data_IF_544890173624
#
_entry.id   IF_544890173624
#
_cell.length_a   1.000
_cell.length_b   1.000
_cell.length_c   1.000
_cell.angle_alpha   90.00
_cell.angle_beta   90.00
_cell.angle_gamma   90.00
#
_symmetry.space_group_name_H-M   'P 1'
#
loop_
_entity.id
_entity.type
_entity.pdbx_description
1 polymer ?
#
# COMPACT_ATOMS: atom_id res chain seq x y z
N UNK A 1 16.53 18.29 -14.40
CA UNK A 1 16.03 17.87 -13.14
C UNK A 1 16.70 16.22 -12.78
N UNK A 2 16.68 16.48 -11.38
CA UNK A 2 17.49 14.80 -11.35
C UNK A 2 15.87 13.92 -11.36
N UNK A 3 16.79 12.63 -11.38
CA UNK A 3 15.86 11.47 -11.60
C UNK A 3 15.02 11.54 -9.80
N UNK A 4 15.99 11.20 -9.25
CA UNK A 4 15.09 11.52 -8.05
C UNK A 4 14.40 12.55 -7.48
N UNK A 5 14.47 13.91 -8.16
CA UNK A 5 13.43 14.98 -8.00
C UNK A 5 11.78 14.24 -8.75
N UNK A 6 11.89 13.43 -9.89
CA UNK A 6 10.88 13.66 -10.63
C UNK A 6 10.41 12.29 -9.99
N UNK A 7 10.89 11.19 -9.45
CA UNK A 7 10.51 9.94 -8.50
C UNK A 7 9.52 10.53 -7.45
N UNK A 8 10.52 11.80 -6.74
CA UNK A 8 9.89 12.89 -5.72
C UNK A 8 7.93 13.16 -5.94
N UNK A 9 8.25 13.48 -7.29
CA UNK A 9 7.05 14.03 -7.79
C UNK A 9 5.77 13.37 -7.61
N UNK A 10 6.03 12.26 -7.88
CA UNK A 10 5.11 11.08 -8.53
C UNK A 10 4.85 10.92 -6.94
N UNK A 11 5.68 10.37 -5.99
CA UNK A 11 5.01 10.05 -4.72
C UNK A 11 4.55 10.91 -3.83
N UNK A 12 4.68 12.31 -4.18
CA UNK A 12 3.80 13.65 -3.81
C UNK A 12 2.37 13.76 -3.92
N UNK A 13 2.32 12.94 -5.58
CA UNK A 13 0.96 12.79 -6.26
C UNK A 13 0.16 11.46 -5.56
N UNK A 14 0.73 10.68 -5.34
CA UNK A 14 0.12 9.43 -4.39
C UNK A 14 -0.24 9.92 -2.81
N UNK A 15 0.85 10.17 -2.19
CA UNK A 15 0.77 11.32 -0.85
C UNK A 15 -0.42 12.10 -0.27
N UNK A 16 -0.74 12.92 -1.51
CA UNK A 16 -2.02 14.19 -1.79
C UNK A 16 -3.06 13.95 -2.41
N UNK A 17 -3.15 12.49 -2.57
CA UNK A 17 -4.40 12.03 -3.36
C UNK A 17 -5.36 11.60 -2.29
N UNK A 18 -5.04 11.49 -0.95
CA UNK A 18 -5.37 11.46 0.23
C UNK A 18 -5.15 11.94 1.66
N UNK A 19 -6.16 12.29 2.58
CA UNK A 19 -5.55 13.26 3.63
C UNK A 19 -5.38 11.81 4.89
N UNK A 20 -5.55 10.67 4.84
CA UNK A 20 -5.17 9.24 5.44
C UNK A 20 -3.89 8.64 5.09
N UNK A 21 -3.18 9.24 3.94
CA UNK A 21 -2.14 8.52 3.66
C UNK A 21 -1.17 9.70 4.03
N UNK A 22 -0.01 9.27 5.01
CA UNK A 22 0.83 9.26 6.28
C UNK A 22 2.40 9.33 5.52
N UNK A 23 2.54 8.43 4.51
CA UNK A 23 4.26 8.17 4.35
C UNK A 23 4.13 7.31 2.84
N UNK A 24 4.48 7.62 2.21
CA UNK A 24 5.04 6.85 0.74
C UNK A 24 6.77 6.31 0.80
N UNK A 25 6.90 5.28 0.17
CA UNK A 25 8.19 5.03 0.27
C UNK A 25 8.48 4.17 -0.88
N UNK A 26 9.23 4.13 -1.55
CA UNK A 26 10.20 3.42 -2.74
C UNK A 26 11.42 2.71 -2.12
N UNK A 27 11.46 1.54 -1.91
CA UNK A 27 13.00 0.47 -1.70
C UNK A 27 12.73 -0.30 -2.64
N UNK A 28 14.44 -0.91 -2.53
CA UNK A 28 13.93 -1.82 -3.53
C UNK A 28 13.79 -3.31 -2.83
N UNK A 29 13.78 -5.05 -3.44
CA UNK A 29 12.88 -5.71 -2.90
C UNK A 29 13.72 -5.91 -1.47
N UNK A 30 14.99 -5.34 -1.33
CA UNK A 30 15.64 -5.83 0.06
C UNK A 30 15.21 -4.89 1.30
N UNK A 31 14.44 -4.10 0.66
CA UNK A 31 13.76 -2.88 1.76
C UNK A 31 15.36 -1.69 1.80
N UNK A 32 16.20 -1.58 0.94
CA UNK A 32 16.16 -0.36 0.81
C UNK A 32 15.84 0.67 0.34
N UNK A 33 15.45 2.03 1.08
CA UNK A 33 15.13 3.19 0.90
C UNK A 33 15.86 3.59 -0.30
N UNK A 34 15.00 4.27 -1.82
CA UNK A 34 15.21 4.91 -2.76
C UNK A 34 14.62 6.33 -2.42
N UNK A 35 13.62 6.59 -2.25
CA UNK A 35 13.01 7.66 -2.30
C UNK A 35 11.71 7.53 -1.26
N UNK A 36 11.36 8.75 -0.22
CA UNK A 36 10.29 9.00 0.73
C UNK A 36 9.97 9.36 0.28
N UNK A 37 8.43 10.49 0.74
CA UNK A 37 7.67 11.33 1.27
C UNK A 37 6.42 11.00 2.08
N UNK A 38 6.15 11.91 3.28
CA UNK A 38 5.26 12.00 4.23
C UNK A 38 5.18 13.66 4.65
N UNK A 39 3.95 13.25 5.75
CA UNK A 39 3.30 14.08 5.91
C UNK A 39 3.13 14.00 7.58
N UNK A 40 3.16 15.53 8.29
CA UNK A 40 3.22 15.65 10.04
C UNK A 40 2.09 14.71 10.20
N UNK A 41 2.16 13.78 11.02
CA UNK A 41 1.42 13.07 11.30
C UNK A 41 1.29 12.42 12.86
N UNK A 42 0.06 12.17 13.91
CA UNK A 42 0.60 12.02 15.46
C UNK A 42 0.93 10.51 15.37
N UNK A 43 1.24 9.84 14.06
CA UNK A 43 1.71 8.65 14.24
C UNK A 43 2.72 8.56 14.19
N UNK A 44 4.16 8.04 14.90
CA UNK A 44 5.61 8.23 14.73
C UNK A 44 5.99 6.82 14.15
N UNK A 45 6.63 7.00 13.13
CA UNK A 45 6.92 6.36 12.21
C UNK A 45 8.32 6.15 11.50
N UNK A 46 9.30 5.48 11.93
CA UNK A 46 10.65 5.35 11.06
C UNK A 46 10.20 4.77 9.65
N UNK A 47 10.51 5.58 8.79
CA UNK A 47 10.68 5.45 6.99
C UNK A 47 11.42 4.04 6.90
N UNK A 48 12.58 3.88 8.07
CA UNK A 48 13.63 2.99 7.25
C UNK A 48 13.08 1.22 8.06
N UNK A 49 11.85 1.50 9.27
CA UNK A 49 11.70 0.25 9.19
C UNK A 49 10.35 0.10 9.18
N UNK A 50 9.51 0.96 8.48
CA UNK A 50 8.67 0.58 7.70
C UNK A 50 9.03 -0.04 6.45
N UNK A 51 10.46 0.30 5.61
CA UNK A 51 10.91 -0.37 4.15
C UNK A 51 11.32 -1.65 4.55
N UNK A 52 11.62 -2.19 5.81
CA UNK A 52 12.52 -3.48 5.96
C UNK A 52 11.07 -4.57 6.32
N UNK A 53 9.93 -4.21 6.82
CA UNK A 53 8.82 -4.59 7.50
C UNK A 53 8.15 -5.09 6.02
N UNK A 54 7.64 -3.63 4.89
CA UNK A 54 6.99 -4.17 3.93
C UNK A 54 7.67 -4.79 2.86
N UNK A 55 9.08 -4.76 2.44
CA UNK A 55 10.03 -6.09 1.88
C UNK A 55 10.04 -7.08 2.29
N UNK A 56 9.88 -7.49 3.64
CA UNK A 56 9.98 -8.66 4.34
C UNK A 56 7.94 -9.73 4.43
N UNK A 57 7.50 -8.45 4.72
CA UNK A 57 6.19 -8.86 4.73
C UNK A 57 5.63 -9.35 3.28
N UNK A 58 5.76 -8.59 2.23
CA UNK A 58 5.74 -8.96 0.62
C UNK A 58 6.54 -10.06 0.12
N UNK A 59 7.55 -10.27 0.81
CA UNK A 59 8.13 -11.77 0.18
C UNK A 59 7.37 -12.52 0.39
N UNK A 60 6.80 -12.81 2.06
CA UNK A 60 6.19 -13.55 2.77
C UNK A 60 4.81 -13.80 2.02
N UNK A 61 4.74 -12.96 1.45
CA UNK A 61 3.16 -13.04 0.48
C UNK A 61 3.84 -13.26 -0.73
N UNK A 62 4.86 -13.16 -1.44
CA UNK A 62 5.03 -13.97 -2.59
C UNK A 62 5.14 -15.25 -2.67
N UNK A 63 5.74 -15.89 -1.49
CA UNK A 63 5.89 -17.42 -1.19
C UNK A 63 4.79 -17.94 -0.88
N UNK A 64 3.78 -17.10 -0.83
CA UNK A 64 2.19 -17.97 -0.13
C UNK A 64 1.52 -17.78 -1.57
N UNK A 65 1.57 -17.22 -2.83
CA UNK A 65 0.93 -16.82 -3.79
C UNK A 65 1.95 -17.83 -4.77
N UNK A 66 3.07 -18.34 -4.72
CA UNK A 66 3.91 -19.16 -5.41
C UNK A 66 2.88 -20.62 -4.90
N UNK A 67 2.91 -20.73 -3.64
CA UNK A 67 2.42 -22.08 -3.60
C UNK A 67 0.92 -22.40 -3.62
N UNK A 68 0.07 -21.14 -3.73
CA UNK A 68 -1.47 -20.84 -3.70
C UNK A 68 -1.28 -21.27 -5.99
N UNK A 69 -0.36 -20.94 -6.44
CA UNK A 69 -0.18 -21.17 -7.34
C UNK A 69 -1.34 -19.67 -8.02
N UNK A 70 -0.90 -18.31 -7.74
CA UNK A 70 -1.64 -17.34 -8.05
C UNK A 70 -0.52 -15.92 -7.98
N UNK A 71 0.31 -16.49 -9.06
CA UNK A 71 1.99 -15.56 -9.08
C UNK A 71 1.76 -14.08 -9.73
N UNK A 72 0.74 -13.78 -10.03
CA UNK A 72 0.49 -12.63 -10.79
C UNK A 72 0.23 -11.26 -9.65
N UNK A 73 -0.15 -11.89 -8.60
CA UNK A 73 0.09 -10.58 -7.62
C UNK A 73 0.88 -9.91 -7.87
N UNK A 74 0.67 -8.23 -7.30
CA UNK A 74 1.45 -7.35 -7.35
C UNK A 74 1.41 -6.25 -6.27
N UNK A 75 0.48 -6.68 -5.32
CA UNK A 75 -0.16 -5.84 -4.24
C UNK A 75 -0.11 -6.86 -3.18
N UNK A 76 -0.07 -6.03 -2.06
CA UNK A 76 0.23 -6.75 -0.74
C UNK A 76 -0.64 -5.69 -0.04
N UNK A 77 -1.00 -6.18 1.15
CA UNK A 77 -1.82 -5.52 2.10
C UNK A 77 -1.38 -6.25 3.60
N UNK A 78 -1.17 -5.13 4.32
CA UNK A 78 -0.71 -5.39 6.02
C UNK A 78 -1.45 -4.94 7.09
N UNK A 79 -2.18 -4.95 7.74
CA UNK A 79 -3.06 -4.18 8.05
C UNK A 79 -2.66 -3.94 9.81
N UNK A 80 -2.33 -3.08 10.27
CA UNK A 80 -2.51 -2.90 11.78
C UNK A 80 -3.14 -1.99 12.83
N UNK A 81 -3.25 -1.90 13.91
CA UNK A 81 -4.37 -1.23 14.72
C UNK A 81 -4.47 0.36 14.16
N UNK A 82 -4.22 1.01 13.52
CA UNK A 82 -3.82 2.16 13.31
C UNK A 82 -3.53 2.80 11.50
N UNK A 83 -2.87 1.57 11.19
CA UNK A 83 -2.11 2.30 9.57
C UNK A 83 -2.71 0.66 8.90
N UNK A 84 -2.41 0.67 7.62
CA UNK A 84 -2.57 -0.22 6.62
C UNK A 84 -1.49 -0.07 5.64
N UNK A 85 -0.74 -0.58 5.51
CA UNK A 85 0.50 -1.29 4.56
C UNK A 85 0.38 -1.29 2.91
N UNK A 86 0.31 -0.80 2.18
CA UNK A 86 -0.37 -1.21 0.55
C UNK A 86 1.06 -1.41 -0.06
N UNK A 87 1.56 -2.50 -0.18
CA UNK A 87 2.89 -2.58 -0.70
C UNK A 87 2.77 -3.23 -2.32
N UNK A 88 3.17 -2.10 -3.37
CA UNK A 88 3.18 -2.63 -4.79
C UNK A 88 4.42 -2.67 -5.34
N UNK A 89 4.44 -4.08 -5.79
CA UNK A 89 5.75 -4.37 -6.37
C UNK A 89 5.42 -3.98 -7.76
N UNK A 90 6.74 -3.07 -8.25
CA UNK A 90 6.78 -2.36 -9.26
C UNK A 90 8.20 -2.66 -10.17
N UNK A 91 8.50 -3.59 -10.83
CA UNK A 91 9.66 -4.17 -11.43
C UNK A 91 10.38 -4.68 -10.36
N UNK A 92 11.91 -4.80 -10.10
CA UNK A 92 12.52 -4.98 -9.18
C UNK A 92 12.19 -3.77 -7.99
N UNK A 93 11.16 -3.09 -7.42
CA UNK A 93 11.09 -1.78 -6.43
C UNK A 93 9.79 -2.21 -5.75
N UNK A 94 9.36 -2.26 -4.75
CA UNK A 94 8.49 -1.97 -3.92
C UNK A 94 8.04 -0.19 -3.34
N UNK A 95 6.51 -0.10 -3.72
CA UNK A 95 5.96 1.26 -3.45
C UNK A 95 5.42 0.72 -2.04
N UNK A 96 5.63 1.63 -0.96
CA UNK A 96 4.83 1.26 0.27
C UNK A 96 4.07 2.69 0.44
N UNK A 97 2.64 2.54 0.51
CA UNK A 97 1.72 3.13 1.25
C UNK A 97 1.28 3.34 2.21
N UNK A 98 1.74 4.02 3.36
CA UNK A 98 1.31 3.86 4.99
C UNK A 98 0.27 4.91 4.82
N UNK A 99 -1.03 4.07 5.16
CA UNK A 99 -2.64 4.89 5.45
C UNK A 99 -3.17 4.71 6.07
N UNK A 100 -3.44 5.87 7.20
CA UNK A 100 -4.64 5.50 8.12
C UNK A 100 -5.77 5.68 7.82
N UNK A 101 -6.56 4.16 7.79
CA UNK A 101 -7.55 3.50 7.32
C UNK A 101 -8.92 4.70 7.93
N UNK A 102 -8.83 5.10 9.22
CA UNK A 102 -9.78 5.59 10.04
C UNK A 102 -10.00 6.93 9.66
N UNK A 103 -9.54 7.57 8.50
CA UNK A 103 -9.49 8.66 8.07
C UNK A 103 -10.28 8.42 6.90
N UNK A 104 -9.98 7.52 6.20
CA UNK A 104 -10.49 7.32 4.49
C UNK A 104 -10.04 6.32 4.15
N UNK A 105 -11.16 5.01 3.87
CA UNK A 105 -11.13 4.09 3.61
C UNK A 105 -11.74 3.39 2.23
N UNK A 106 -11.70 2.53 1.44
CA UNK A 106 -10.95 3.26 1.07
C UNK A 106 -10.09 3.93 0.04
N UNK A 107 -8.59 3.76 -0.34
CA UNK A 107 -7.75 4.84 -0.93
C UNK A 107 -8.32 4.92 -2.79
N UNK A 108 -8.95 5.91 -3.17
CA UNK A 108 -9.18 5.91 -4.83
C UNK A 108 -8.45 5.02 -5.47
N UNK A 109 -9.24 3.73 -5.79
CA UNK A 109 -8.27 3.10 -6.50
C UNK A 109 -7.77 3.61 -8.49
N UNK A 110 -8.83 4.41 -9.01
CA UNK A 110 -8.54 5.27 -9.97
C UNK A 110 -7.64 6.32 -9.97
N UNK A 111 -7.57 7.25 -9.13
CA UNK A 111 -6.31 8.00 -8.99
C UNK A 111 -4.93 7.10 -8.73
N UNK A 112 -5.25 6.11 -7.59
CA UNK A 112 -3.83 5.09 -7.67
C UNK A 112 -2.98 4.25 -8.75
N UNK A 113 -4.49 3.87 -9.55
CA UNK A 113 -3.91 3.39 -10.76
C UNK A 113 -3.42 4.60 -11.80
N UNK A 114 -4.09 5.47 -12.06
CA UNK A 114 -3.33 6.30 -12.84
C UNK A 114 -1.87 6.98 -12.23
N UNK A 115 -1.83 7.35 -11.49
CA UNK A 115 -0.57 7.35 -10.56
C UNK A 115 0.92 6.15 -10.89
N UNK A 116 -0.06 5.15 -10.81
CA UNK A 116 1.36 3.64 -11.14
C UNK A 116 1.21 3.47 -12.33
N UNK A 117 0.77 3.91 -13.28
CA UNK A 117 0.75 3.99 -14.79
C UNK A 117 2.16 5.12 -15.18
N UNK A 118 2.06 6.50 -14.16
CA UNK A 118 3.23 7.46 -14.62
C UNK A 118 4.66 6.77 -13.79
N UNK A 119 4.64 6.28 -12.59
CA UNK A 119 5.73 5.69 -11.72
C UNK A 119 6.25 4.18 -12.71
N UNK A 120 5.61 3.60 -13.00
CA UNK A 120 5.50 2.17 -13.52
C UNK A 120 6.95 2.74 -14.65
N UNK A 121 6.26 4.00 -15.68
CA UNK A 121 7.09 4.48 -16.80
C UNK A 121 8.65 4.76 -16.78
N UNK A 122 8.87 5.52 -15.27
CA UNK A 122 9.58 6.68 -14.82
C UNK A 122 10.93 5.42 -14.27
N UNK A 123 10.13 4.33 -13.42
CA UNK A 123 11.35 3.38 -12.75
C UNK A 123 11.51 2.72 -14.40
N UNK A 124 10.91 2.18 -15.02
CA UNK A 124 11.24 1.72 -16.14
C UNK A 124 12.48 2.22 -17.22
N UNK A 125 12.52 3.78 -17.22
CA UNK A 125 13.10 4.43 -17.81
C UNK A 125 14.39 4.59 -16.80
N UNK A 126 14.17 4.32 -15.70
CA UNK A 126 15.49 4.58 -14.62
C UNK A 126 16.09 3.66 -14.40
N UNK A 127 16.12 2.17 -14.73
CA UNK A 127 16.35 0.72 -14.55
C UNK A 127 17.08 0.11 -15.88
N UNK A 128 16.58 0.92 -16.58
CA UNK A 128 16.72 0.46 -18.11
C UNK A 128 15.78 -0.88 -18.74
N UNK A 129 14.26 -1.07 -18.10
CA UNK A 129 13.53 -1.80 -18.59
C UNK A 129 12.33 -1.44 -19.49
N UNK A 130 13.21 -0.25 -20.59
CA UNK A 130 12.34 -0.10 -21.53
C UNK A 130 11.66 -0.44 -22.83
N UNK A 131 11.56 -1.48 -22.25
CA UNK A 131 11.01 -2.68 -23.24
C UNK A 131 9.39 -2.95 -23.44
N UNK A 132 9.16 -2.67 -22.14
CA UNK A 132 7.55 -3.17 -21.58
C UNK A 132 6.33 -2.29 -22.14
N UNK A 133 5.64 -2.65 -23.38
CA UNK A 133 4.40 -2.19 -23.74
C UNK A 133 3.34 -1.46 -23.16
N UNK A 134 2.84 -0.14 -23.83
CA UNK A 134 2.17 0.17 -23.03
C UNK A 134 0.86 -0.70 -22.49
N UNK A 135 0.42 -1.63 -23.45
CA UNK A 135 -0.44 -2.37 -22.50
C UNK A 135 0.07 -3.42 -21.69
N UNK A 136 1.19 -3.28 -21.41
CA UNK A 136 1.84 -3.98 -20.39
C UNK A 136 1.64 -3.15 -18.89
N UNK A 137 2.09 -2.25 -19.24
CA UNK A 137 1.82 -0.84 -18.47
C UNK A 137 0.41 -0.84 -17.51
N UNK A 138 -0.77 -0.94 -18.73
CA UNK A 138 -2.33 -0.81 -18.13
C UNK A 138 -2.99 -2.17 -17.51
N UNK A 139 -2.26 -3.33 -17.99
CA UNK A 139 -2.44 -4.28 -17.15
C UNK A 139 -1.65 -4.20 -15.69
N UNK A 140 -0.71 -3.37 -15.61
CA UNK A 140 -0.48 -4.00 -14.52
C UNK A 140 -1.32 -2.69 -13.84
N UNK A 141 -1.68 -1.51 -14.02
CA UNK A 141 -2.44 -0.69 -13.51
C UNK A 141 -3.94 -1.29 -12.80
N UNK A 142 -4.47 -1.83 -13.98
CA UNK A 142 -5.84 -2.73 -13.75
C UNK A 142 -5.69 -3.73 -12.24
N UNK A 143 -4.43 -4.35 -12.62
CA UNK A 143 -4.15 -5.23 -11.34
C UNK A 143 -4.33 -4.43 -10.11
N UNK A 144 -3.83 -3.31 -9.99
CA UNK A 144 -3.57 -2.57 -8.53
C UNK A 144 -5.05 -1.82 -8.21
N UNK A 145 -5.89 -1.51 -9.43
CA UNK A 145 -6.86 -0.62 -9.79
C UNK A 145 -8.27 -2.13 -8.95
N UNK A 146 -8.13 -3.21 -9.06
CA UNK A 146 -9.11 -4.16 -8.73
C UNK A 146 -8.57 -4.53 -7.88
N UNK A 147 -7.44 -4.97 -7.36
CA UNK A 147 -7.24 -5.08 -5.77
C UNK A 147 -7.92 -4.16 -4.78
N UNK A 148 -7.47 -2.72 -4.95
CA UNK A 148 -8.06 -1.79 -4.29
C UNK A 148 -9.45 -1.83 -3.96
N UNK A 149 -10.06 -1.73 -5.43
CA UNK A 149 -11.82 -2.20 -5.06
C UNK A 149 -12.16 -3.34 -4.31
N UNK A 150 -11.82 -4.56 -4.92
CA UNK A 150 -11.92 -6.16 -3.93
C UNK A 150 -11.49 -5.87 -2.26
N UNK A 151 -10.93 -4.99 -2.00
CA UNK A 151 -10.37 -4.99 -0.45
C UNK A 151 -11.32 -3.83 -0.20
N UNK A 152 -11.85 -2.68 -0.96
CA UNK A 152 -13.07 -1.91 -0.77
C UNK A 152 -14.20 -2.56 0.06
N UNK A 153 -14.84 -3.16 -1.10
CA UNK A 153 -16.13 -4.05 -1.32
C UNK A 153 -16.22 -4.64 0.30
N UNK A 154 -14.99 -5.19 0.60
CA UNK A 154 -14.61 -6.30 2.34
C UNK A 154 -15.48 -5.32 3.37
N UNK A 155 -15.37 -3.64 3.17
CA UNK A 155 -15.41 -2.74 4.26
C UNK A 155 -16.80 -2.36 4.60
N UNK A 156 -17.66 -2.96 3.83
CA UNK A 156 -19.49 -3.02 3.55
C UNK A 156 -19.33 -3.57 5.00
N UNK A 157 -18.70 -5.12 5.30
CA UNK A 157 -19.41 -5.91 6.45
C UNK A 157 -18.93 -5.00 7.75
N UNK A 158 -19.74 -4.95 8.69
CA UNK A 158 -19.89 -4.35 10.10
C UNK A 158 -19.33 -5.02 10.78
N UNK A 159 -18.03 -4.72 11.41
CA UNK A 159 -17.41 -5.37 12.27
C UNK A 159 -17.80 -5.42 13.42
N UNK A 160 -18.59 -6.99 13.61
CA UNK A 160 -19.26 -6.94 14.73
C UNK A 160 -18.39 -7.57 16.03
N UNK A 161 -18.16 -6.79 16.81
CA UNK A 161 -17.52 -6.86 18.06
C UNK A 161 -17.72 -8.41 18.54
N UNK A 162 -16.87 -9.63 18.80
CA UNK A 162 -17.32 -10.64 19.58
C UNK A 162 -18.13 -10.40 21.23
N UNK A 163 -18.87 -10.93 21.12
CA UNK A 163 -19.68 -10.85 22.54
C UNK A 163 -19.49 -11.73 22.84
N UNK A 164 -18.90 -12.49 23.42
CA UNK A 164 -18.57 -13.66 24.43
C UNK A 164 -19.89 -14.26 24.98
N UNK A 165 -20.76 -14.87 24.63
CA UNK A 165 -22.13 -14.99 25.10
C UNK A 165 -22.56 -15.34 26.52
N UNK A 166 -21.65 -15.16 27.11
CA UNK A 166 -21.58 -15.20 28.66
C UNK A 166 -21.56 -13.75 29.21
N UNK A 167 -21.09 -12.32 28.88
CA UNK A 167 -21.47 -11.14 29.68
C UNK A 167 -22.50 -10.69 29.72
N UNK A 168 -22.64 -11.16 31.06
CA UNK A 168 -24.19 -10.60 32.43
C UNK A 168 -23.49 -9.29 32.42
N UNK A 169 -24.21 -8.02 32.17
CA UNK A 169 -23.83 -6.72 32.66
C UNK A 169 -24.14 -7.04 33.93
N UNK A 170 -23.02 -6.52 34.61
CA UNK A 170 -23.05 -6.06 36.01
C UNK A 170 -24.23 -5.35 36.60
N UNK A 171 -25.36 -5.13 37.09
CA UNK A 171 -26.18 -4.27 36.66
C UNK A 171 -25.76 -3.92 38.25
N UNK A 172 -25.79 -2.53 38.30
CA UNK A 172 -25.78 -1.48 39.16
C UNK A 172 -26.30 -1.96 40.50
N UNK A 173 -26.27 -2.41 41.07
CA UNK A 173 -26.25 -2.60 42.63
C UNK A 173 -25.83 -1.14 43.50
N UNK A 174 -27.04 -0.40 42.81
CA UNK A 174 -26.74 1.03 44.15
C UNK A 174 -27.07 0.33 45.60
N UNK A 175 -25.70 0.97 46.01
CA UNK A 175 -25.78 1.57 47.82
C UNK A 175 -24.82 2.37 47.38
#
# INVERSE_FOLDING_TARGET
MSVRDSLIKHLTSILRASEGTVLVLLCDQNGLSIAKIGRKSEIDLNPNQITSLASAAFTASEENWEDLKIKDQVISFSFFEKVCLITIRINETLLTIVHDYHKEWPLDADNLAASMYYLKQKLGEFFGNGDETETEVERFCDKVRSAMYLFGMGSEVPLVSYTHEDFEPRANSGL
#
